data_IF_449291931617
#
_entry.id   IF_449291931617
#
_cell.length_a   1.000
_cell.length_b   1.000
_cell.length_c   1.000
_cell.angle_alpha   90.00
_cell.angle_beta   90.00
_cell.angle_gamma   90.00
#
_symmetry.space_group_name_H-M   'P 1'
#
loop_
_entity.id
_entity.type
_entity.pdbx_description
1 polymer ?
#
# COMPACT_ATOMS: atom_id res chain seq x y z
N UNK A 1 -9.33 -9.64 -1.39
CA UNK A 1 -9.22 -10.69 -1.10
C UNK A 1 -10.18 -11.78 -1.67
N UNK A 2 -11.77 -11.14 -1.11
CA UNK A 2 -13.02 -12.09 -1.57
C UNK A 2 -13.33 -12.59 -3.09
N UNK A 3 -12.81 -11.82 -4.40
CA UNK A 3 -13.37 -11.93 -5.18
C UNK A 3 -12.40 -12.27 -6.26
N UNK A 4 -11.11 -12.51 -5.94
CA UNK A 4 -9.61 -12.92 -6.61
C UNK A 4 -9.53 -14.54 -6.37
N UNK A 5 -8.57 -15.20 -7.34
CA UNK A 5 -8.41 -16.48 -7.16
C UNK A 5 -6.63 -16.31 -6.10
N UNK A 6 -6.90 -17.28 -5.77
CA UNK A 6 -5.18 -17.11 -4.64
C UNK A 6 -4.93 -18.71 -5.11
N UNK A 7 -3.73 -19.13 -4.81
CA UNK A 7 -3.44 -20.45 -5.26
C UNK A 7 -3.46 -21.10 -3.43
N UNK A 8 -3.30 -22.64 -3.30
CA UNK A 8 -3.84 -23.42 -2.86
C UNK A 8 -2.42 -24.58 -3.31
N UNK A 9 -2.29 -25.42 -1.88
CA UNK A 9 -1.35 -26.43 -1.90
C UNK A 9 -0.16 -25.94 -2.11
N UNK A 10 0.86 -26.51 -3.01
CA UNK A 10 2.54 -26.48 -3.12
C UNK A 10 3.06 -26.54 -4.79
N UNK A 11 3.28 -25.44 -4.66
CA UNK A 11 3.93 -24.67 -6.61
C UNK A 11 5.01 -25.95 -7.19
N UNK A 12 4.98 -26.24 -7.94
CA UNK A 12 6.12 -26.56 -8.49
C UNK A 12 6.89 -25.89 -9.24
N UNK A 13 8.13 -26.33 -9.12
CA UNK A 13 9.50 -25.20 -9.39
C UNK A 13 9.50 -26.06 -11.37
N UNK A 14 9.58 -24.25 -11.78
CA UNK A 14 9.97 -24.98 -13.59
C UNK A 14 11.26 -24.09 -13.43
N UNK A 15 12.02 -24.59 -14.00
CA UNK A 15 13.50 -24.24 -14.67
C UNK A 15 13.93 -23.97 -16.03
N UNK A 16 13.34 -24.56 -16.69
CA UNK A 16 13.05 -24.95 -18.08
C UNK A 16 12.14 -25.29 -18.82
N UNK A 17 12.37 -25.10 -20.10
CA UNK A 17 11.13 -25.78 -20.92
C UNK A 17 10.00 -24.83 -21.08
N UNK A 18 9.59 -23.87 -20.31
CA UNK A 18 8.69 -22.54 -20.65
C UNK A 18 7.98 -22.64 -21.62
N UNK A 19 7.21 -23.00 -21.64
CA UNK A 19 5.30 -22.50 -22.49
C UNK A 19 4.93 -21.18 -21.98
N UNK A 20 3.91 -21.39 -22.93
CA UNK A 20 3.00 -19.83 -22.98
C UNK A 20 2.96 -19.33 -21.36
N UNK A 21 2.88 -18.05 -21.14
CA UNK A 21 2.81 -17.69 -19.65
C UNK A 21 1.07 -17.69 -19.14
N UNK A 22 0.09 -17.80 -20.14
CA UNK A 22 -1.13 -17.96 -19.93
C UNK A 22 -1.53 -19.62 -18.73
N UNK A 23 -0.58 -20.08 -19.22
CA UNK A 23 -0.82 -21.46 -19.07
C UNK A 23 -0.14 -21.55 -17.21
N UNK A 24 0.59 -20.34 -16.69
CA UNK A 24 0.93 -20.29 -15.44
C UNK A 24 0.17 -19.48 -14.13
N UNK A 25 0.06 -19.94 -13.22
CA UNK A 25 -0.66 -19.61 -12.02
C UNK A 25 0.51 -19.22 -10.63
N UNK A 26 1.17 -18.25 -10.40
CA UNK A 26 1.79 -18.52 -9.15
C UNK A 26 3.08 -17.11 -9.10
N UNK A 27 4.33 -17.17 -9.11
CA UNK A 27 4.95 -16.51 -9.30
C UNK A 27 6.11 -17.15 -9.92
N UNK A 28 6.74 -15.49 -10.79
CA UNK A 28 7.55 -15.69 -12.32
C UNK A 28 9.06 -14.77 -11.98
N UNK A 29 9.86 -15.15 -12.15
CA UNK A 29 11.22 -14.84 -11.70
C UNK A 29 12.01 -14.34 -13.57
N UNK A 30 11.47 -13.11 -13.36
CA UNK A 30 12.03 -13.14 -15.04
C UNK A 30 12.77 -11.89 -15.24
N UNK A 31 13.24 -11.63 -16.23
CA UNK A 31 13.85 -10.10 -16.73
C UNK A 31 13.28 -9.46 -18.06
N UNK A 32 12.74 -8.64 -18.03
CA UNK A 32 11.44 -7.62 -18.83
C UNK A 32 12.18 -6.32 -19.20
N UNK A 33 11.84 -6.65 -20.59
CA UNK A 33 12.28 -4.36 -21.04
C UNK A 33 10.77 -3.44 -21.03
N UNK A 34 10.42 -2.96 -20.24
CA UNK A 34 9.39 -1.81 -20.47
C UNK A 34 9.73 -1.17 -21.59
N UNK A 35 8.31 -0.56 -22.21
CA UNK A 35 8.39 0.35 -23.04
C UNK A 35 8.51 1.16 -22.60
N UNK A 36 8.78 2.36 -23.80
CA UNK A 36 9.26 3.74 -23.60
C UNK A 36 8.34 4.91 -22.99
N UNK A 37 7.31 4.60 -23.56
CA UNK A 37 6.10 5.66 -23.06
C UNK A 37 4.92 4.85 -22.79
N UNK A 38 5.32 4.48 -21.25
CA UNK A 38 3.55 4.76 -20.49
C UNK A 38 3.89 5.35 -19.42
N UNK A 39 2.72 5.83 -18.81
CA UNK A 39 2.33 6.77 -18.01
C UNK A 39 2.14 6.41 -16.71
N UNK A 40 1.80 5.32 -16.41
CA UNK A 40 1.62 3.68 -15.66
C UNK A 40 2.60 2.78 -15.75
N UNK A 41 3.64 2.26 -15.31
CA UNK A 41 4.67 1.47 -15.59
C UNK A 41 3.68 0.36 -14.59
N UNK A 42 3.85 -0.84 -15.03
CA UNK A 42 2.50 -2.07 -14.29
C UNK A 42 3.69 -2.73 -12.97
N UNK A 43 5.20 -2.48 -13.60
CA UNK A 43 5.74 -3.56 -12.13
C UNK A 43 6.69 -2.58 -11.46
N UNK A 44 6.54 -3.57 -9.89
CA UNK A 44 7.24 -2.52 -9.03
C UNK A 44 8.46 -3.03 -9.06
N UNK A 45 9.60 -2.15 -9.00
CA UNK A 45 11.08 -1.88 -8.63
C UNK A 45 11.47 -1.63 -7.34
N UNK A 46 12.41 -2.66 -7.13
CA UNK A 46 13.04 -2.14 -5.63
C UNK A 46 14.55 -1.49 -5.92
N UNK A 47 14.70 0.16 -5.54
CA UNK A 47 15.68 0.90 -5.72
C UNK A 47 15.98 1.37 -4.71
N UNK A 48 16.82 1.02 -4.34
CA UNK A 48 17.53 2.16 -2.68
C UNK A 48 16.74 2.09 -1.76
N UNK A 49 15.72 0.37 -1.36
CA UNK A 49 14.66 0.57 -0.31
C UNK A 49 13.45 1.04 -0.32
N UNK A 50 13.11 1.90 -2.00
CA UNK A 50 12.28 2.47 -2.20
C UNK A 50 11.78 1.28 -3.31
N UNK A 51 10.14 1.42 -3.25
CA UNK A 51 9.42 0.83 -4.20
C UNK A 51 9.08 2.14 -5.33
N UNK A 52 9.70 1.69 -6.43
CA UNK A 52 9.68 2.47 -7.61
C UNK A 52 8.33 1.69 -9.02
N UNK A 53 8.75 2.38 -9.37
CA UNK A 53 7.51 1.96 -11.03
C UNK A 53 8.36 2.75 -12.07
N UNK A 54 9.14 1.99 -12.65
CA UNK A 54 10.09 2.32 -13.77
C UNK A 54 10.16 2.13 -14.98
N UNK A 55 10.25 2.55 -15.62
CA UNK A 55 10.47 2.18 -17.24
C UNK A 55 12.10 2.53 -17.97
N UNK A 56 13.28 2.59 -16.87
CA UNK A 56 14.72 1.82 -17.04
C UNK A 56 14.98 1.97 -15.40
N UNK A 57 15.14 0.31 -15.69
CA UNK A 57 16.26 0.61 -13.95
C UNK A 57 17.25 1.74 -13.57
N UNK A 58 17.80 1.52 -14.75
CA UNK A 58 19.43 2.81 -14.62
C UNK A 58 18.80 4.22 -14.47
N UNK A 59 17.77 4.66 -14.84
CA UNK A 59 17.54 6.11 -14.52
C UNK A 59 16.79 6.02 -13.33
N UNK A 60 16.46 5.08 -12.77
CA UNK A 60 15.15 4.95 -11.24
C UNK A 60 16.80 4.24 -10.45
N UNK A 61 18.01 4.00 -10.37
CA UNK A 61 18.82 3.68 -9.51
C UNK A 61 19.66 5.22 -9.74
N UNK A 62 20.12 6.25 -10.63
CA UNK A 62 20.19 7.43 -10.99
C UNK A 62 19.78 8.56 -10.65
N UNK A 63 18.84 8.21 -10.83
CA UNK A 63 17.47 9.48 -10.58
C UNK A 63 17.30 10.57 -12.44
N UNK A 64 17.41 9.82 -12.88
CA UNK A 64 17.79 10.45 -14.21
C UNK A 64 16.29 11.12 -15.20
N UNK A 65 16.63 12.50 -14.88
CA UNK A 65 15.33 13.05 -15.81
C UNK A 65 15.26 12.84 -17.31
N UNK A 66 16.46 12.55 -17.93
CA UNK A 66 16.37 12.01 -19.07
C UNK A 66 17.05 10.53 -19.60
N UNK A 67 16.62 9.45 -20.13
CA UNK A 67 16.91 8.26 -20.53
C UNK A 67 17.11 8.38 -22.15
N UNK A 68 18.88 8.05 -22.01
CA UNK A 68 19.39 7.64 -23.30
C UNK A 68 20.05 6.25 -22.80
N UNK A 69 19.78 5.42 -22.31
CA UNK A 69 19.98 4.15 -21.42
C UNK A 69 19.37 2.72 -23.00
N UNK A 70 20.46 2.32 -23.24
CA UNK A 70 19.74 1.25 -24.33
C UNK A 70 19.58 0.16 -23.49
N UNK A 71 18.65 -0.81 -24.42
CA UNK A 71 17.61 -1.81 -23.87
C UNK A 71 18.02 -2.55 -22.47
N UNK A 72 19.11 -2.94 -22.61
CA UNK A 72 19.73 -3.73 -21.64
C UNK A 72 19.98 -3.34 -20.24
N UNK A 73 20.15 -1.71 -20.19
CA UNK A 73 20.35 -1.12 -19.42
C UNK A 73 18.96 -0.53 -18.79
N UNK A 74 17.96 -0.79 -19.73
CA UNK A 74 16.68 -0.35 -19.37
C UNK A 74 15.61 -1.45 -18.81
N UNK A 75 16.37 -2.65 -18.43
CA UNK A 75 15.53 -4.08 -18.48
C UNK A 75 15.44 -3.73 -16.52
N UNK A 76 14.31 -4.40 -16.46
CA UNK A 76 14.15 -4.65 -14.92
C UNK A 76 14.11 -6.08 -14.74
N UNK A 77 14.71 -6.52 -13.46
CA UNK A 77 14.74 -8.22 -12.83
C UNK A 77 14.05 -8.32 -11.58
N UNK A 78 13.51 -9.53 -11.54
CA UNK A 78 12.54 -9.53 -10.53
C UNK A 78 11.69 -10.62 -10.20
N UNK A 79 10.78 -10.60 -8.92
CA UNK A 79 10.14 -12.05 -8.94
C UNK A 79 8.54 -11.25 -8.70
N UNK A 80 7.73 -11.39 -9.47
CA UNK A 80 6.36 -10.98 -9.86
C UNK A 80 4.75 -12.12 -9.80
N UNK A 81 4.11 -11.52 -9.35
CA UNK A 81 2.70 -13.02 -9.43
C UNK A 81 2.81 -12.22 -11.31
N UNK A 82 2.51 -13.89 -11.87
CA UNK A 82 2.46 -14.11 -13.28
C UNK A 82 1.27 -13.10 -13.90
N UNK A 83 0.08 -12.74 -12.86
CA UNK A 83 -1.23 -11.99 -13.48
C UNK A 83 -0.42 -10.43 -13.53
N UNK A 84 0.27 -9.82 -12.67
CA UNK A 84 1.13 -8.98 -13.21
C UNK A 84 2.25 -8.92 -14.22
N UNK A 85 2.83 -9.87 -15.07
CA UNK A 85 3.49 -10.30 -15.33
C UNK A 85 2.86 -10.44 -16.75
N UNK A 86 1.85 -10.85 -16.91
CA UNK A 86 0.65 -10.92 -18.19
C UNK A 86 -0.12 -9.32 -18.51
N UNK A 87 -0.21 -8.66 -17.51
CA UNK A 87 -0.38 -7.37 -17.33
C UNK A 87 0.63 -6.22 -18.44
N UNK A 88 1.93 -6.45 -17.63
CA UNK A 88 2.71 -6.03 -17.98
C UNK A 88 3.04 -6.04 -19.84
N UNK A 89 2.69 -7.61 -20.06
CA UNK A 89 2.98 -7.66 -21.05
C UNK A 89 1.65 -6.86 -22.10
N UNK A 90 0.68 -6.92 -22.12
CA UNK A 90 -0.24 -6.44 -22.61
C UNK A 90 0.03 -5.26 -22.93
N UNK A 91 0.59 -4.79 -21.89
CA UNK A 91 1.38 -2.87 -21.59
C UNK A 91 2.25 -2.79 -22.24
N UNK A 92 2.80 -3.80 -23.38
CA UNK A 92 4.20 -3.60 -24.16
C UNK A 92 5.58 -4.02 -23.63
N UNK A 93 4.90 -4.43 -22.28
CA UNK A 93 6.59 -5.11 -22.01
C UNK A 93 6.95 -6.00 -22.97
N UNK A 94 8.73 -6.59 -22.94
CA UNK A 94 9.20 -7.62 -23.63
C UNK A 94 9.80 -8.68 -22.66
N UNK A 95 8.94 -9.58 -22.50
CA UNK A 95 9.77 -10.73 -21.99
C UNK A 95 11.43 -11.09 -22.56
N UNK A 96 12.50 -11.24 -21.47
CA UNK A 96 13.92 -10.80 -22.50
C UNK A 96 14.06 -12.21 -21.79
N UNK A 97 13.65 -13.20 -20.56
CA UNK A 97 14.13 -14.06 -20.10
C UNK A 97 13.59 -14.82 -19.03
N UNK A 98 12.86 -15.58 -19.20
CA UNK A 98 12.44 -16.29 -17.42
C UNK A 98 13.73 -17.02 -16.79
N UNK A 99 13.91 -17.30 -15.46
CA UNK A 99 14.62 -17.63 -14.66
C UNK A 99 14.02 -19.17 -14.08
N UNK A 100 12.33 -18.73 -13.51
CA UNK A 100 11.84 -19.72 -12.76
C UNK A 100 10.63 -19.58 -12.99
N UNK A 101 10.01 -20.13 -12.93
CA UNK A 101 8.29 -20.42 -12.30
C UNK A 101 7.69 -21.32 -11.18
N UNK A 102 7.09 -20.68 -10.30
CA UNK A 102 6.74 -21.76 -9.16
C UNK A 102 5.20 -21.38 -9.48
N UNK A 103 4.85 -22.02 -10.07
CA UNK A 103 3.48 -23.09 -10.64
C UNK A 103 2.53 -23.64 -10.03
N UNK A 104 1.64 -23.04 -9.14
CA UNK A 104 0.54 -24.13 -8.69
C UNK A 104 -0.81 -24.38 -9.67
N UNK A 105 -0.93 -25.98 -9.57
CA UNK A 105 -1.69 -26.24 -10.25
C UNK A 105 -3.11 -26.08 -9.37
N UNK A 106 -3.82 -25.86 -8.35
CA UNK A 106 -4.59 -25.55 -7.76
C UNK A 106 -4.78 -24.17 -7.34
N UNK A 107 -6.00 -23.57 -7.17
CA UNK A 107 -6.81 -22.40 -6.81
C UNK A 107 -7.72 -22.03 -6.54
N UNK A 108 -7.74 -21.40 -5.48
CA UNK A 108 -9.60 -21.19 -4.94
C UNK A 108 -9.41 -19.93 -5.27
N UNK A 109 -11.49 -19.90 -5.61
CA UNK A 109 -11.98 -18.65 -6.19
C UNK A 109 -13.41 -19.07 -5.67
N UNK A 110 -13.49 -17.46 -5.64
CA UNK A 110 -14.83 -17.09 -4.80
C UNK A 110 -15.71 -17.40 -6.03
N UNK A 111 -16.91 -17.75 -6.05
CA UNK A 111 -18.50 -17.55 -7.49
C UNK A 111 -19.55 -16.92 -6.73
N UNK A 112 -19.32 -15.65 -7.49
CA UNK A 112 -20.16 -14.96 -6.83
C UNK A 112 -21.38 -15.30 -7.08
N UNK A 113 -22.07 -15.97 -8.39
CA UNK A 113 -23.55 -16.34 -8.33
C UNK A 113 -23.94 -17.88 -7.60
N UNK A 114 -22.99 -18.71 -6.96
CA UNK A 114 -23.27 -19.35 -5.75
C UNK A 114 -23.16 -18.95 -4.42
N UNK A 115 -22.29 -17.90 -4.29
CA UNK A 115 -22.02 -17.03 -2.98
C UNK A 115 -21.55 -17.99 -2.31
N UNK A 116 -19.99 -18.60 -2.83
CA UNK A 116 -19.33 -20.19 -2.66
C UNK A 116 -18.16 -19.62 -2.51
N UNK A 117 -17.08 -20.94 -2.30
CA UNK A 117 -16.01 -20.25 -2.40
C UNK A 117 -15.31 -19.52 -2.02
N UNK A 118 -13.52 -19.59 -2.15
CA UNK A 118 -12.64 -17.88 -2.30
C UNK A 118 -12.28 -18.37 -0.50
N UNK A 119 -11.15 -18.57 -0.42
CA UNK A 119 -9.90 -18.40 0.35
C UNK A 119 -10.51 -18.30 1.53
N UNK A 120 -10.89 -16.60 1.64
CA UNK A 120 -10.88 -15.51 2.54
C UNK A 120 -12.63 -15.50 2.78
N UNK A 121 -13.79 -15.91 1.99
CA UNK A 121 -14.69 -15.83 2.09
C UNK A 121 -15.39 -15.27 3.36
N UNK A 122 -15.03 -16.68 4.38
CA UNK A 122 -15.34 -16.84 6.03
C UNK A 122 -14.89 -15.24 6.45
N UNK A 123 -13.60 -15.49 6.34
CA UNK A 123 -13.53 -14.12 7.25
C UNK A 123 -13.72 -12.99 7.03
N UNK A 124 -13.94 -12.20 5.35
CA UNK A 124 -14.35 -11.34 5.13
C UNK A 124 -15.85 -11.05 5.39
N UNK A 125 -16.65 -12.19 5.14
CA UNK A 125 -18.19 -11.65 5.10
C UNK A 125 -18.24 -12.03 6.97
N UNK A 126 -17.54 -12.46 7.43
CA UNK A 126 -17.73 -11.82 9.10
C UNK A 126 -17.28 -10.61 9.41
N UNK A 127 -16.06 -10.00 9.22
CA UNK A 127 -16.08 -8.28 9.12
C UNK A 127 -17.00 -7.42 8.65
N UNK A 128 -17.41 -8.01 7.18
CA UNK A 128 -18.08 -7.13 6.54
C UNK A 128 -19.20 -7.12 6.99
N UNK A 129 -20.18 -7.92 7.54
CA UNK A 129 -21.28 -8.14 8.29
C UNK A 129 -21.14 -7.09 9.46
N UNK A 130 -19.96 -7.86 10.56
CA UNK A 130 -20.07 -6.86 11.49
C UNK A 130 -20.07 -4.98 11.02
N UNK A 131 -19.40 -4.62 10.06
CA UNK A 131 -18.73 -3.31 9.90
C UNK A 131 -20.12 -2.34 8.94
N UNK A 132 -20.92 -3.45 8.64
CA UNK A 132 -22.23 -2.58 7.98
C UNK A 132 -23.40 -2.64 8.83
N UNK A 133 -23.39 -3.47 9.75
CA UNK A 133 -24.74 -3.34 10.52
C UNK A 133 -24.42 -2.71 11.87
N UNK A 134 -22.69 -2.18 12.08
CA UNK A 134 -22.46 -1.17 13.18
C UNK A 134 -22.17 0.29 12.20
N UNK A 135 -22.37 0.08 10.93
CA UNK A 135 -22.58 1.90 10.64
C UNK A 135 -23.80 2.19 10.69
N UNK A 136 -24.98 0.96 10.47
CA UNK A 136 -26.11 1.87 10.92
C UNK A 136 -27.11 1.75 9.40
N UNK A 137 -28.31 2.15 9.12
CA UNK A 137 -29.13 2.15 7.87
C UNK A 137 -28.33 3.34 7.20
N UNK A 138 -28.27 3.39 5.50
CA UNK A 138 -27.86 4.70 5.16
C UNK A 138 -29.37 5.93 5.43
N UNK A 139 -28.69 7.23 5.35
CA UNK A 139 -29.81 7.86 5.46
C UNK A 139 -30.95 8.43 4.52
N UNK A 140 -31.13 7.44 3.83
CA UNK A 140 -31.81 7.13 2.68
C UNK A 140 -32.83 6.42 3.01
N UNK A 141 -32.42 5.49 3.90
CA UNK A 141 -33.55 4.33 4.27
C UNK A 141 -33.58 4.04 5.59
N UNK A 142 -35.39 4.66 5.58
CA UNK A 142 -36.42 5.62 6.64
C UNK A 142 -37.33 4.49 6.98
N UNK A 143 -38.11 3.70 6.18
CA UNK A 143 -39.24 2.73 6.69
C UNK A 143 -38.90 1.67 6.69
N UNK A 144 -39.64 0.83 6.90
CA UNK A 144 -39.68 -0.78 7.56
C UNK A 144 -39.36 -1.72 6.33
N UNK A 145 -40.02 -1.14 5.18
CA UNK A 145 -40.34 -1.89 3.95
C UNK A 145 -38.60 -1.28 3.32
N UNK A 146 -37.81 -0.46 3.34
CA UNK A 146 -36.87 0.03 2.76
C UNK A 146 -35.62 -0.72 3.39
N UNK A 147 -35.79 -1.12 5.00
CA UNK A 147 -34.66 -1.79 5.16
C UNK A 147 -34.92 -3.17 5.10
N UNK A 148 -36.33 -3.53 5.04
CA UNK A 148 -35.99 -5.02 4.39
C UNK A 148 -35.43 -4.75 3.22
N UNK A 149 -35.31 -4.32 2.39
CA UNK A 149 -34.96 -4.08 0.96
C UNK A 149 -33.76 -3.99 0.72
N UNK A 150 -32.82 -3.08 1.61
CA UNK A 150 -31.78 -3.07 1.99
C UNK A 150 -31.04 -4.29 2.25
N UNK A 151 -31.55 -4.92 3.66
CA UNK A 151 -30.86 -6.28 3.75
C UNK A 151 -30.83 -7.03 2.51
N UNK A 152 -31.78 -7.59 1.47
CA UNK A 152 -32.09 -8.33 0.63
C UNK A 152 -31.10 -8.14 -0.15
N UNK A 153 -30.74 -6.78 -0.74
CA UNK A 153 -30.34 -5.82 -1.89
C UNK A 153 -28.46 -6.43 -1.21
N UNK A 154 -28.09 -6.30 0.15
CA UNK A 154 -26.72 -6.33 0.27
C UNK A 154 -26.67 -7.57 -0.24
N UNK A 155 -27.82 -9.03 0.79
CA UNK A 155 -27.31 -9.95 0.78
C UNK A 155 -26.93 -10.64 -1.19
N UNK A 156 -27.82 -10.12 -1.92
CA UNK A 156 -27.60 -10.26 -3.54
C UNK A 156 -26.33 -9.54 -4.14
N UNK A 157 -25.89 -8.50 -3.15
CA UNK A 157 -25.08 -8.04 -4.13
C UNK A 157 -23.14 -9.33 -3.61
N UNK A 158 -23.60 -8.58 -2.36
CA UNK A 158 -22.27 -9.21 -1.01
C UNK A 158 -22.33 -10.78 -0.46
N UNK A 159 -23.22 -11.60 -0.76
CA UNK A 159 -23.06 -12.76 0.01
C UNK A 159 -23.61 -12.68 1.52
N UNK A 160 -23.56 -11.85 2.04
CA UNK A 160 -23.56 -11.44 2.97
C UNK A 160 -25.09 -11.32 3.78
N UNK A 161 -25.63 -12.17 4.77
CA UNK A 161 -26.91 -11.90 5.29
C UNK A 161 -26.61 -11.08 6.44
N UNK A 162 -26.88 -9.86 6.45
CA UNK A 162 -27.65 -8.86 7.63
C UNK A 162 -28.72 -9.26 8.76
N UNK A 163 -28.69 -8.55 9.84
CA UNK A 163 -29.34 -9.13 10.71
C UNK A 163 -30.03 -7.59 11.12
N UNK A 164 -31.33 -7.36 10.85
CA UNK A 164 -31.81 -6.39 10.70
C UNK A 164 -31.89 -5.86 12.10
N UNK A 165 -32.25 -6.59 13.12
CA UNK A 165 -32.08 -6.18 14.56
C UNK A 165 -30.38 -5.49 15.33
N UNK A 166 -29.38 -5.47 14.42
CA UNK A 166 -28.14 -5.84 14.69
C UNK A 166 -27.80 -4.38 14.23
N UNK A 167 -28.97 -4.08 13.01
CA UNK A 167 -27.87 -2.36 12.32
C UNK A 167 -28.23 -1.24 13.16
N UNK A 168 -27.28 -1.08 13.69
CA UNK A 168 -27.31 0.27 14.54
C UNK A 168 -25.67 0.67 14.57
N UNK A 169 -25.90 2.28 14.84
CA UNK A 169 -24.73 2.70 14.65
C UNK A 169 -23.52 2.58 15.80
N UNK A 170 -22.55 2.24 15.65
CA UNK A 170 -21.78 1.82 16.63
C UNK A 170 -19.79 2.00 15.61
N UNK A 171 -19.59 3.35 16.46
CA UNK A 171 -18.35 3.68 15.79
C UNK A 171 -17.00 2.81 16.24
N UNK A 172 -17.54 2.25 17.63
CA UNK A 172 -15.68 1.17 17.84
C UNK A 172 -15.99 0.12 17.41
N UNK A 173 -17.46 -0.72 17.05
CA UNK A 173 -17.00 -1.90 16.34
C UNK A 173 -17.21 -1.47 15.13
N UNK A 174 -17.72 -0.48 14.46
CA UNK A 174 -16.98 -0.15 13.10
C UNK A 174 -15.51 -0.33 12.92
N UNK A 175 -14.87 0.72 13.97
CA UNK A 175 -13.72 0.79 13.14
C UNK A 175 -12.76 -0.82 13.41
N UNK A 176 -12.70 -1.51 14.94
CA UNK A 176 -12.44 -2.37 14.85
C UNK A 176 -12.91 -3.45 13.20
N UNK A 177 -13.91 -3.55 13.24
CA UNK A 177 -14.16 -4.53 11.62
C UNK A 177 -13.62 -3.99 10.57
N UNK A 178 -12.96 -2.71 10.61
CA UNK A 178 -12.34 -2.32 9.35
C UNK A 178 -10.89 -2.24 9.77
N UNK A 179 -10.40 -2.35 10.75
CA UNK A 179 -9.34 -2.81 11.57
C UNK A 179 -8.93 -4.28 10.77
N UNK A 180 -10.01 -5.17 10.86
CA UNK A 180 -9.59 -6.43 11.18
C UNK A 180 -9.75 -6.76 9.50
N UNK A 181 -10.27 -5.81 8.40
CA UNK A 181 -10.68 -6.31 7.05
C UNK A 181 -9.00 -5.70 6.33
N UNK A 182 -8.70 -5.00 6.89
CA UNK A 182 -7.56 -3.69 6.48
C UNK A 182 -6.09 -4.64 6.89
N UNK A 183 -6.22 -5.72 8.13
CA UNK A 183 -4.86 -5.71 8.56
C UNK A 183 -4.87 -7.88 8.11
N UNK A 184 -5.63 -8.22 7.78
CA UNK A 184 -5.74 -9.68 7.74
C UNK A 184 -4.82 -9.75 6.68
N UNK A 185 -4.18 -9.20 5.38
CA UNK A 185 -3.21 -9.76 4.07
C UNK A 185 -1.77 -9.32 4.80
N UNK A 186 -1.40 -8.10 5.50
CA UNK A 186 -0.33 -7.92 6.60
C UNK A 186 0.35 -8.76 7.10
N UNK A 187 -0.14 -9.87 7.69
CA UNK A 187 -0.18 -10.79 8.84
C UNK A 187 0.40 -11.70 7.80
N UNK A 188 0.05 -12.02 6.08
CA UNK A 188 1.19 -13.15 6.02
C UNK A 188 2.19 -12.26 4.88
N UNK A 189 2.61 -11.66 4.83
CA UNK A 189 3.72 -10.82 4.34
C UNK A 189 4.93 -10.49 5.59
N UNK A 190 4.36 -10.65 7.07
CA UNK A 190 5.09 -10.63 8.36
C UNK A 190 6.55 -11.24 8.08
N UNK A 191 7.65 -10.09 8.27
CA UNK A 191 9.12 -11.06 8.20
C UNK A 191 8.67 -11.22 9.89
N UNK A 192 8.98 -12.81 9.99
CA UNK A 192 9.18 -13.62 11.03
C UNK A 192 10.05 -13.60 12.01
N UNK A 193 11.47 -13.50 10.79
CA UNK A 193 12.87 -13.42 11.69
C UNK A 193 12.84 -12.13 11.94
N UNK A 194 12.16 -11.42 13.13
CA UNK A 194 12.45 -9.98 13.17
C UNK A 194 13.05 -9.68 14.55
N UNK A 195 13.57 -8.95 14.88
CA UNK A 195 15.15 -8.73 16.12
C UNK A 195 13.96 -8.93 17.04
N UNK A 196 14.46 -9.69 17.57
CA UNK A 196 13.75 -9.46 19.49
C UNK A 196 14.94 -8.93 20.17
N UNK A 197 14.12 -9.20 21.58
CA UNK A 197 15.19 -8.20 21.86
C UNK A 197 14.81 -9.24 24.05
N UNK A 198 16.02 -9.35 24.25
CA UNK A 198 15.98 -10.06 25.87
C UNK A 198 17.09 -8.76 26.75
N UNK A 199 16.48 -8.73 27.93
CA UNK A 199 17.42 -8.12 29.32
C UNK A 199 18.06 -9.29 29.62
N UNK A 200 19.41 -9.14 29.89
CA UNK A 200 20.57 -9.99 30.59
C UNK A 200 20.86 -9.57 31.91
N UNK A 201 20.47 -10.05 33.01
CA UNK A 201 21.56 -9.55 34.53
C UNK A 201 22.44 -10.12 34.53
N UNK A 202 22.42 -11.51 33.80
CA UNK A 202 23.71 -12.46 33.96
C UNK A 202 24.73 -12.52 32.66
N UNK A 203 26.20 -12.96 33.18
CA UNK A 203 27.22 -12.88 32.12
C UNK A 203 26.98 -13.92 31.60
N UNK A 204 26.59 -15.54 31.49
CA UNK A 204 26.55 -16.29 31.91
C UNK A 204 25.48 -16.32 30.55
N UNK A 205 24.10 -15.73 30.68
CA UNK A 205 23.44 -15.56 29.61
C UNK A 205 23.64 -14.68 28.40
N UNK A 206 24.54 -13.97 28.59
CA UNK A 206 25.44 -13.16 27.32
C UNK A 206 25.94 -13.97 26.49
N UNK A 207 27.40 -14.90 27.34
CA UNK A 207 27.43 -15.55 26.23
C UNK A 207 27.02 -16.83 25.97
N UNK A 208 25.64 -17.16 26.24
CA UNK A 208 24.92 -17.97 25.86
C UNK A 208 24.29 -17.81 24.61
N UNK A 209 24.00 -16.55 24.74
CA UNK A 209 23.70 -15.41 23.44
C UNK A 209 23.98 -16.01 22.17
N UNK A 210 25.68 -15.35 22.76
CA UNK A 210 26.96 -15.74 21.69
C UNK A 210 27.23 -16.90 21.13
N UNK A 211 27.36 -18.12 21.83
CA UNK A 211 27.41 -18.90 21.70
C UNK A 211 26.76 -19.97 21.03
N UNK A 212 25.54 -19.32 20.62
CA UNK A 212 24.12 -20.25 20.34
C UNK A 212 24.42 -19.87 18.92
N UNK A 213 24.81 -20.82 18.03
CA UNK A 213 24.98 -20.70 16.49
C UNK A 213 23.21 -20.45 15.71
N UNK A 214 22.30 -20.55 16.58
CA UNK A 214 21.00 -20.50 16.47
C UNK A 214 20.63 -18.97 16.30
N UNK A 215 21.63 -18.01 16.65
CA UNK A 215 21.29 -16.81 16.91
C UNK A 215 22.18 -16.06 16.36
N UNK A 216 22.13 -14.50 15.94
CA UNK A 216 23.03 -13.60 15.60
C UNK A 216 22.64 -11.91 16.39
N UNK A 217 23.43 -11.95 17.33
CA UNK A 217 23.51 -10.87 17.96
C UNK A 217 23.77 -9.46 17.08
N UNK A 218 22.87 -8.55 17.05
CA UNK A 218 22.46 -7.42 16.33
C UNK A 218 23.43 -6.06 16.89
N UNK A 219 22.58 -6.03 18.32
CA UNK A 219 23.35 -4.70 18.94
C UNK A 219 23.08 -5.07 20.41
N UNK A 220 23.87 -4.34 21.38
CA UNK A 220 24.19 -4.37 22.49
C UNK A 220 23.47 -3.27 23.29
N UNK A 221 22.76 -3.30 23.73
CA UNK A 221 22.68 -1.59 25.18
C UNK A 221 23.09 -1.99 26.23
N UNK A 222 23.89 -1.57 27.06
CA UNK A 222 24.27 -1.43 28.45
C UNK A 222 23.08 -0.48 29.13
N UNK A 223 22.12 -1.25 29.58
CA UNK A 223 21.08 0.09 30.54
C UNK A 223 21.80 0.68 31.90
N UNK A 224 22.76 0.04 32.65
CA UNK A 224 23.48 0.62 33.72
C UNK A 224 24.49 -1.03 34.06
N UNK A 225 25.42 -1.02 34.96
CA UNK A 225 26.44 -1.77 34.84
C UNK A 225 26.09 -3.40 35.13
N UNK A 226 25.06 -3.37 35.71
CA UNK A 226 24.23 -4.81 35.80
C UNK A 226 22.81 -5.52 34.88
N UNK A 227 22.99 -4.75 33.91
CA UNK A 227 21.38 -4.98 33.09
C UNK A 227 21.91 -4.57 31.32
N UNK A 228 22.11 -5.48 30.61
CA UNK A 228 22.16 -5.25 29.15
C UNK A 228 21.17 -5.98 28.61
N UNK A 229 21.01 -5.39 27.25
CA UNK A 229 19.71 -5.18 26.29
C UNK A 229 19.87 -5.77 25.27
N UNK A 230 20.14 -7.03 24.22
CA UNK A 230 20.38 -7.90 23.62
C UNK A 230 19.49 -7.28 22.79
N UNK A 231 20.11 -7.39 21.19
CA UNK A 231 19.25 -7.38 20.00
C UNK A 231 19.70 -8.43 19.10
N UNK A 232 18.97 -9.82 19.02
CA UNK A 232 19.29 -10.71 18.35
C UNK A 232 18.43 -11.09 17.06
N UNK A 233 18.67 -11.79 16.15
CA UNK A 233 17.88 -12.35 15.08
C UNK A 233 17.98 -13.81 15.21
N UNK A 234 17.30 -14.70 14.57
CA UNK A 234 17.79 -16.40 14.50
C UNK A 234 18.65 -15.81 13.25
N UNK A 235 19.64 -17.18 13.15
CA UNK A 235 20.59 -17.38 12.21
C UNK A 235 19.38 -17.45 10.97
N UNK A 236 19.84 -17.06 9.45
CA UNK A 236 18.83 -16.79 8.69
C UNK A 236 18.81 -19.08 8.51
N UNK A 237 20.06 -19.57 7.71
CA UNK A 237 19.80 -20.68 7.96
C UNK A 237 18.84 -21.71 8.89
N UNK A 238 19.16 -21.66 10.40
CA UNK A 238 18.00 -22.12 11.24
C UNK A 238 17.08 -21.66 11.30
N UNK A 239 16.45 -20.65 10.35
CA UNK A 239 15.05 -20.23 10.45
C UNK A 239 14.12 -20.66 9.89
N UNK A 240 13.24 -21.44 10.36
CA UNK A 240 12.08 -22.22 9.74
C UNK A 240 11.05 -21.88 9.54
N UNK A 241 10.93 -20.21 8.99
CA UNK A 241 9.65 -18.99 8.98
C UNK A 241 8.56 -19.57 10.17
N UNK A 242 7.53 -19.05 9.86
CA UNK A 242 6.57 -19.38 10.49
C UNK A 242 5.27 -20.05 9.64
N UNK A 243 4.39 -20.56 10.22
CA UNK A 243 3.30 -20.96 10.33
C UNK A 243 1.95 -20.10 9.68
N UNK A 244 2.22 -19.19 10.27
CA UNK A 244 1.05 -17.81 10.66
C UNK A 244 1.76 -16.79 9.38
N UNK A 245 2.64 -17.13 8.26
CA UNK A 245 2.84 -16.34 7.16
C UNK A 245 3.03 -17.06 5.79
N UNK A 246 2.51 -16.37 4.55
CA UNK A 246 2.35 -17.02 3.41
C UNK A 246 2.57 -15.30 3.15
N UNK A 247 4.19 -15.70 2.31
CA UNK A 247 4.44 -14.58 1.16
C UNK A 247 3.39 -14.51 -0.17
N UNK A 248 3.25 -15.37 -0.20
CA UNK A 248 2.67 -15.82 -2.09
C UNK A 248 1.68 -15.58 -1.84
N UNK A 249 0.78 -15.59 -1.00
CA UNK A 249 -0.52 -15.15 -0.31
C UNK A 249 -0.41 -13.79 -0.49
N UNK A 250 0.47 -13.20 0.05
CA UNK A 250 0.72 -11.47 0.62
C UNK A 250 1.02 -10.62 -0.72
N UNK A 251 1.98 -11.34 -1.78
CA UNK A 251 2.22 -11.29 -3.09
C UNK A 251 1.12 -10.89 -4.28
N UNK A 252 0.16 -11.91 -3.93
CA UNK A 252 -1.14 -11.82 -4.59
C UNK A 252 -2.37 -10.80 -4.35
N UNK A 253 -2.19 -10.86 -3.14
CA UNK A 253 -3.05 -9.47 -2.51
C UNK A 253 -3.06 -8.01 -2.92
N UNK A 254 -1.43 -7.79 -2.90
CA UNK A 254 -0.39 -6.62 -3.63
C UNK A 254 -0.56 -6.37 -4.58
N UNK A 255 -0.37 -7.62 -6.00
CA UNK A 255 -0.44 -7.75 -6.71
C UNK A 255 -2.35 -7.37 -8.10
N UNK A 256 -3.12 -7.91 -7.04
CA UNK A 256 -4.38 -7.35 -7.51
C UNK A 256 -4.85 -6.24 -6.98
N UNK A 257 -4.44 -5.96 -5.78
CA UNK A 257 -4.50 -4.17 -5.90
C UNK A 257 -4.17 -3.45 -6.40
N UNK A 258 -2.83 -3.88 -6.59
CA UNK A 258 -2.07 -3.08 -7.64
C UNK A 258 -2.87 -3.09 -9.50
N UNK A 259 -3.15 -3.73 -9.73
CA UNK A 259 -3.33 -3.99 -10.84
C UNK A 259 -5.34 -3.17 -11.08
N UNK A 260 -6.32 -3.40 -9.66
CA UNK A 260 -7.32 -2.54 -9.60
C UNK A 260 -6.85 -1.02 -9.77
N UNK A 261 -5.92 -0.94 -9.26
CA UNK A 261 -5.68 0.72 -9.55
C UNK A 261 -5.00 0.95 -10.69
N UNK A 262 -3.99 0.14 -11.00
CA UNK A 262 -3.97 0.41 -12.40
C UNK A 262 -5.30 0.55 -13.52
N UNK A 263 -5.52 -0.48 -13.47
CA UNK A 263 -6.79 -0.30 -14.53
C UNK A 263 -7.26 1.43 -14.86
N UNK A 264 -7.64 1.71 -13.19
CA UNK A 264 -8.50 3.00 -13.41
C UNK A 264 -7.67 4.05 -13.35
N UNK A 265 -6.26 3.85 -13.05
CA UNK A 265 -5.55 5.07 -13.99
C UNK A 265 -4.85 5.00 -15.35
N UNK A 266 -4.96 3.73 -15.75
CA UNK A 266 -4.77 3.66 -17.18
C UNK A 266 -6.08 4.77 -17.71
N UNK A 267 -7.60 4.40 -17.24
CA UNK A 267 -9.04 4.76 -17.91
C UNK A 267 -8.72 6.45 -17.59
N UNK A 268 -8.23 6.97 -16.18
CA UNK A 268 -8.25 8.18 -16.11
C UNK A 268 -7.27 9.15 -17.36
N UNK A 269 -6.08 8.33 -17.40
CA UNK A 269 -4.92 8.51 -18.24
C UNK A 269 -4.05 10.04 -17.49
N UNK A 270 -3.52 11.12 -18.19
CA UNK A 270 -3.34 12.75 -17.89
C UNK A 270 -4.19 13.09 -17.19
N UNK A 271 -5.25 12.70 -16.92
CA UNK A 271 -6.78 13.52 -15.89
C UNK A 271 -6.08 13.14 -14.20
N UNK A 272 -5.17 11.50 -14.05
CA UNK A 272 -4.78 11.88 -12.38
C UNK A 272 -3.78 12.77 -12.21
N UNK A 273 -4.28 13.17 -10.82
CA UNK A 273 -3.68 14.23 -10.41
C UNK A 273 -2.68 13.57 -9.44
N UNK A 274 -3.28 12.63 -8.42
CA UNK A 274 -3.08 12.14 -7.47
C UNK A 274 -3.45 10.99 -7.26
N UNK A 275 -2.62 9.73 -6.44
CA UNK A 275 -3.27 8.36 -6.32
C UNK A 275 -2.37 7.53 -5.06
N UNK A 276 -3.00 7.06 -4.22
CA UNK A 276 -1.86 6.29 -3.24
C UNK A 276 -3.10 4.82 -3.13
N UNK A 277 -2.50 3.66 -3.06
CA UNK A 277 -2.81 2.70 -2.67
C UNK A 277 -4.00 2.32 -3.35
N UNK A 278 -5.32 2.59 -2.69
CA UNK A 278 -6.66 2.59 -3.13
C UNK A 278 -7.72 3.67 -3.44
N UNK A 279 -6.94 5.14 -3.34
CA UNK A 279 -7.48 6.17 -3.97
C UNK A 279 -6.98 6.89 -5.20
N UNK A 280 -7.77 7.71 -5.22
CA UNK A 280 -7.64 8.71 -6.72
C UNK A 280 -7.80 10.15 -6.84
N UNK A 281 -7.24 11.19 -6.80
CA UNK A 281 -7.76 12.22 -7.30
C UNK A 281 -7.40 12.81 -8.74
N UNK A 282 -8.48 12.96 -8.97
CA UNK A 282 -8.89 13.11 -10.94
C UNK A 282 -9.55 14.72 -11.24
N UNK A 283 -9.13 14.59 -12.43
CA UNK A 283 -10.03 15.59 -12.96
C UNK A 283 -11.21 15.50 -13.76
N UNK A 284 -12.42 15.59 -13.24
CA UNK A 284 -13.74 15.23 -14.16
C UNK A 284 -13.83 16.28 -15.14
N UNK A 285 -14.19 15.48 -16.12
CA UNK A 285 -14.43 16.52 -17.43
C UNK A 285 -16.00 15.74 -18.09
N UNK A 286 -16.65 16.88 -18.10
CA UNK A 286 -18.21 16.40 -18.92
C UNK A 286 -17.82 15.92 -20.04
N UNK A 287 -18.80 14.57 -20.34
CA UNK A 287 -18.83 13.99 -21.35
C UNK A 287 -17.32 13.06 -21.79
N UNK A 288 -16.45 12.84 -21.11
CA UNK A 288 -15.61 12.02 -20.40
C UNK A 288 -15.64 10.86 -19.18
N UNK A 289 -15.52 9.21 -19.53
CA UNK A 289 -15.43 8.80 -18.06
C UNK A 289 -15.32 9.05 -16.79
N UNK A 290 -16.04 8.69 -16.14
CA UNK A 290 -15.53 8.88 -15.04
C UNK A 290 -15.95 7.27 -13.88
N UNK A 291 -14.97 7.38 -12.97
CA UNK A 291 -15.26 6.24 -11.99
C UNK A 291 -16.90 5.90 -11.38
N UNK A 292 -17.79 4.99 -11.53
CA UNK A 292 -18.62 4.52 -11.08
C UNK A 292 -18.42 4.48 -9.51
N UNK A 293 -19.09 5.12 -8.62
CA UNK A 293 -19.29 5.25 -7.26
C UNK A 293 -20.16 4.66 -6.62
N UNK A 294 -20.21 3.53 -5.73
CA UNK A 294 -21.03 2.79 -4.99
C UNK A 294 -20.71 2.42 -3.72
N UNK A 295 -21.37 1.59 -2.78
CA UNK A 295 -21.57 1.11 -1.34
C UNK A 295 -21.23 -0.07 -0.97
N UNK A 296 -20.86 -1.43 -2.17
CA UNK A 296 -20.48 -2.49 -2.09
C UNK A 296 -18.82 -2.52 -2.03
N UNK A 297 -18.68 -4.12 -1.62
CA UNK A 297 -17.22 -3.98 -1.83
C UNK A 297 -16.38 -4.15 -3.13
N UNK A 298 -15.26 -3.43 -3.27
CA UNK A 298 -14.42 -3.12 -4.16
C UNK A 298 -15.01 -1.62 -5.17
N UNK A 299 -16.31 -1.18 -5.32
CA UNK A 299 -16.28 -0.17 -5.63
C UNK A 299 -15.89 1.11 -5.10
N UNK A 300 -15.81 2.03 -5.42
CA UNK A 300 -15.02 3.30 -4.98
C UNK A 300 -16.37 4.54 -4.13
N UNK A 301 -15.77 5.53 -3.63
CA UNK A 301 -16.50 5.56 -2.48
C UNK A 301 -15.90 7.34 -2.71
N UNK A 302 -16.79 8.36 -3.03
CA UNK A 302 -16.75 9.51 -3.03
C UNK A 302 -16.39 10.34 -1.65
N UNK A 303 -15.12 10.60 -1.56
CA UNK A 303 -14.88 11.24 -0.08
C UNK A 303 -15.10 12.42 0.45
N UNK A 304 -15.52 13.09 -0.79
CA UNK A 304 -16.16 14.60 -0.39
C UNK A 304 -17.50 14.18 0.11
N UNK A 305 -18.23 15.66 0.70
CA UNK A 305 -19.67 15.37 0.39
C UNK A 305 -20.32 16.10 -0.35
N UNK A 306 -21.76 15.03 -0.70
CA UNK A 306 -22.51 15.31 -1.45
C UNK A 306 -22.49 16.77 -2.57
N UNK A 307 -22.42 16.84 -4.04
CA UNK A 307 -22.33 17.80 -4.26
C UNK A 307 -21.13 19.08 -4.21
N UNK A 308 -20.08 18.25 -3.58
CA UNK A 308 -18.81 18.97 -3.64
C UNK A 308 -17.46 18.22 -4.54
N UNK A 309 -16.49 19.40 -4.75
CA UNK A 309 -15.30 19.36 -5.43
C UNK A 309 -14.21 19.90 -5.10
N UNK A 310 -13.18 19.54 -5.54
CA UNK A 310 -11.30 20.18 -5.07
C UNK A 310 -12.06 21.13 -6.49
N UNK A 311 -11.35 22.31 -6.17
CA UNK A 311 -11.23 23.26 -6.84
C UNK A 311 -10.33 23.75 -6.88
N UNK A 312 -8.89 23.75 -5.84
CA UNK A 312 -7.93 23.66 -6.13
C UNK A 312 -6.60 22.94 -5.33
N UNK A 313 -5.80 22.15 -5.43
CA UNK A 313 -4.69 20.69 -5.37
C UNK A 313 -3.31 21.32 -4.98
N UNK A 314 -2.78 20.83 -3.94
CA UNK A 314 -1.44 21.08 -4.06
C UNK A 314 -0.45 19.06 -3.67
N UNK A 315 0.35 18.67 -4.37
CA UNK A 315 0.60 17.71 -3.86
C UNK A 315 1.83 16.99 -3.59
N UNK A 316 2.61 17.79 -2.64
CA UNK A 316 4.58 17.70 -2.52
C UNK A 316 5.04 16.67 -2.38
N UNK A 317 4.05 15.49 -2.36
CA UNK A 317 4.76 14.34 -2.45
C UNK A 317 3.98 13.20 -2.29
N UNK A 318 4.70 11.51 -1.94
CA UNK A 318 3.76 10.48 -1.42
C UNK A 318 3.21 10.44 -0.37
N UNK A 319 1.68 10.99 0.26
CA UNK A 319 1.12 11.08 1.73
C UNK A 319 1.47 12.57 1.57
N UNK A 320 1.44 13.43 0.92
CA UNK A 320 1.89 14.75 1.25
C UNK A 320 0.76 15.57 0.34
N UNK A 321 -0.34 15.51 0.79
CA UNK A 321 -1.28 16.97 -0.29
C UNK A 321 -2.21 17.85 1.03
N UNK A 322 -2.85 18.98 0.18
CA UNK A 322 -3.61 19.43 0.70
C UNK A 322 -4.92 20.06 -0.69
N UNK A 323 -5.62 20.26 -0.13
CA UNK A 323 -6.72 20.55 -1.40
C UNK A 323 -8.01 22.09 -0.36
N UNK A 324 -8.53 22.67 -1.19
CA UNK A 324 -9.65 23.34 -1.33
C UNK A 324 -10.46 23.05 -1.96
N UNK A 325 -12.08 22.99 -1.59
CA UNK A 325 -13.35 22.57 -2.30
C UNK A 325 -13.99 23.91 -2.37
N UNK A 326 -15.22 23.67 -3.30
CA UNK A 326 -15.89 24.80 -3.55
C UNK A 326 -16.85 25.57 -2.48
N UNK A 327 -17.29 24.59 -1.43
CA UNK A 327 -17.34 25.06 -0.10
C UNK A 327 -16.45 25.58 0.67
N UNK A 328 -15.34 25.99 0.38
CA UNK A 328 -14.00 26.44 1.04
C UNK A 328 -13.85 25.61 2.66
N UNK A 329 -14.11 23.98 2.09
CA UNK A 329 -13.06 23.51 3.00
C UNK A 329 -11.61 22.71 2.60
N UNK A 330 -11.01 23.09 3.64
CA UNK A 330 -9.18 22.70 3.29
C UNK A 330 -9.65 21.48 4.00
N UNK A 331 -8.91 20.88 3.37
CA UNK A 331 -7.89 19.62 3.67
C UNK A 331 -6.85 19.16 3.49
N UNK A 332 -5.94 18.79 4.75
CA UNK A 332 -4.60 18.84 4.28
C UNK A 332 -4.12 17.23 5.51
N UNK A 333 -3.30 16.89 4.47
CA UNK A 333 -2.67 15.51 4.87
C UNK A 333 -1.30 15.77 5.09
N UNK A 334 -0.73 15.05 5.69
CA UNK A 334 1.22 15.34 5.80
C UNK A 334 1.94 14.03 6.65
N UNK A 335 2.57 13.23 6.04
CA UNK A 335 2.79 11.82 6.21
C UNK A 335 3.92 12.47 7.39
N UNK A 336 3.85 11.93 8.96
CA UNK A 336 4.83 11.53 9.71
C UNK A 336 4.20 12.84 11.15
N UNK A 337 3.63 13.52 10.41
CA UNK A 337 2.91 15.19 11.33
C UNK A 337 1.87 14.96 11.88
N UNK A 338 1.80 15.18 13.33
CA UNK A 338 0.46 15.49 13.89
C UNK A 338 0.13 16.94 13.79
N UNK A 339 -0.82 17.48 12.74
CA UNK A 339 -1.52 18.45 12.63
C UNK A 339 -2.66 19.48 13.73
N UNK A 340 -1.62 19.15 14.71
CA UNK A 340 -3.20 19.92 15.69
C UNK A 340 -2.48 21.47 15.13
N UNK A 341 -3.58 21.85 16.16
CA UNK A 341 -3.20 23.75 15.34
C UNK A 341 -2.58 24.72 15.51
N UNK A 342 -1.77 24.37 16.59
CA UNK A 342 -0.20 24.93 16.36
C UNK A 342 0.59 24.32 15.10
N UNK A 343 0.75 23.21 14.49
CA UNK A 343 1.13 22.87 13.50
C UNK A 343 0.53 22.97 12.21
N UNK A 344 -0.79 23.50 12.18
CA UNK A 344 -1.57 23.72 10.77
C UNK A 344 -1.75 24.95 10.77
N UNK A 345 -1.38 25.73 11.47
CA UNK A 345 -0.96 27.24 11.28
C UNK A 345 0.40 27.64 10.44
N UNK A 346 1.42 26.08 10.41
CA UNK A 346 2.36 26.29 9.68
C UNK A 346 2.20 25.80 8.80
N UNK A 347 2.03 24.62 8.43
CA UNK A 347 1.77 23.26 7.30
C UNK A 347 0.53 23.48 7.13
N UNK A 348 0.24 24.46 6.08
CA UNK A 348 -1.30 24.22 5.22
C UNK A 348 -1.05 24.13 4.00
N UNK A 349 -2.58 24.67 3.43
CA UNK A 349 -2.78 24.65 1.53
C UNK A 349 -1.83 25.88 1.53
N UNK A 350 -2.36 26.69 2.05
CA UNK A 350 -1.30 28.25 1.23
C UNK A 350 0.07 28.21 1.82
N UNK A 351 1.12 27.55 3.08
CA UNK A 351 2.39 26.98 3.27
C UNK A 351 3.39 26.14 2.15
N UNK A 352 2.02 24.95 1.31
CA UNK A 352 2.39 23.88 0.72
C UNK A 352 2.41 24.52 -0.44
N UNK A 353 1.86 25.32 -0.77
CA UNK A 353 1.39 26.02 -2.74
C UNK A 353 2.59 26.92 -2.57
N UNK A 354 2.80 27.72 -1.91
CA UNK A 354 4.28 28.67 -1.52
C UNK A 354 5.64 27.84 -1.52
N UNK A 355 5.58 26.53 -0.79
CA UNK A 355 6.57 25.60 -0.87
C UNK A 355 6.71 25.18 -2.44
N UNK A 356 5.75 24.80 -2.98
CA UNK A 356 5.81 24.19 -4.65
C UNK A 356 6.00 25.38 -5.69
N UNK A 357 5.67 26.61 -5.42
CA UNK A 357 5.42 27.65 -6.21
C UNK A 357 7.23 27.85 -6.16
N UNK A 358 7.90 28.28 -4.65
CA UNK A 358 9.13 28.72 -4.62
C UNK A 358 9.90 28.26 -4.81
N UNK A 359 10.21 26.58 -4.89
CA UNK A 359 10.82 25.63 -5.77
C UNK A 359 11.48 25.97 -7.33
N UNK A 360 10.64 26.67 -8.17
CA UNK A 360 10.49 27.11 -9.75
C UNK A 360 11.71 27.75 -9.40
N UNK A 361 11.80 29.07 -8.70
CA UNK A 361 12.66 30.13 -8.42
C UNK A 361 13.66 29.56 -7.63
N UNK A 362 14.05 28.27 -7.00
CA UNK A 362 15.68 27.83 -6.65
C UNK A 362 15.41 27.88 -5.12
N UNK A 363 14.61 28.18 -4.45
CA UNK A 363 14.84 29.04 -3.20
C UNK A 363 14.21 27.47 -2.56
N UNK A 364 15.38 27.06 -1.81
CA UNK A 364 14.95 26.16 -0.50
C UNK A 364 14.13 26.20 0.32
N UNK A 365 12.47 26.41 0.47
CA UNK A 365 11.69 26.16 1.15
C UNK A 365 11.32 25.31 2.15
N UNK A 366 12.07 25.30 3.54
CA UNK A 366 11.14 24.21 4.20
C UNK A 366 10.95 25.24 5.51
N UNK A 367 9.35 23.76 6.11
CA UNK A 367 8.56 24.40 7.08
C UNK A 367 9.02 23.36 8.14
N UNK A 368 9.39 24.10 9.60
CA UNK A 368 10.01 23.73 10.86
C UNK A 368 8.84 23.50 11.61
N UNK A 369 8.27 22.51 12.10
CA UNK A 369 7.32 22.58 13.03
C UNK A 369 7.51 21.58 14.39
N UNK A 370 7.53 22.30 15.44
CA UNK A 370 7.81 21.68 16.46
C UNK A 370 6.89 20.97 17.24
N UNK A 371 6.44 19.70 17.52
CA UNK A 371 5.62 18.29 17.68
C UNK A 371 5.89 18.24 19.15
N UNK A 372 4.47 18.47 20.19
CA UNK A 372 5.04 17.02 21.53
C UNK A 372 4.90 15.81 21.60
N UNK A 373 5.77 15.03 21.72
CA UNK A 373 5.55 13.45 21.99
C UNK A 373 6.20 13.22 23.11
N UNK A 374 5.66 11.56 23.18
CA UNK A 374 5.62 11.12 24.26
C UNK A 374 6.87 10.03 23.97
N UNK A 375 8.04 10.23 24.56
CA UNK A 375 9.22 9.43 24.12
C UNK A 375 9.70 8.36 25.55
N UNK A 376 9.66 7.14 25.32
CA UNK A 376 10.65 6.69 26.14
C UNK A 376 12.20 6.54 26.52
N UNK A 377 12.68 7.05 27.31
CA UNK A 377 13.72 7.11 28.07
C UNK A 377 14.34 5.85 28.36
N UNK A 378 14.69 5.12 27.54
CA UNK A 378 15.36 3.35 28.09
C UNK A 378 16.61 3.42 28.92
N UNK A 379 17.18 4.35 29.22
CA UNK A 379 18.92 4.72 29.93
C UNK A 379 17.69 3.87 31.24
N UNK A 380 16.81 5.50 31.54
CA UNK A 380 15.96 5.76 33.03
C UNK A 380 14.70 5.15 33.04
N UNK A 381 14.35 3.68 32.14
CA UNK A 381 12.88 3.21 32.26
C UNK A 381 12.09 4.16 32.31
N UNK A 382 11.83 5.73 31.89
CA UNK A 382 11.06 6.86 32.08
C UNK A 382 10.00 7.15 30.59
N UNK A 383 8.91 7.42 31.33
CA UNK A 383 8.38 7.98 29.88
C UNK A 383 8.36 9.45 30.23
N UNK A 384 8.81 10.10 29.26
CA UNK A 384 8.78 11.40 29.01
C UNK A 384 8.08 12.56 27.98
N UNK A 385 7.56 13.44 28.26
CA UNK A 385 7.50 14.07 27.53
C UNK A 385 8.90 15.44 26.80
N UNK A 386 8.30 15.04 25.36
CA UNK A 386 9.20 15.89 24.69
C UNK A 386 9.04 16.85 23.81
N UNK A 387 9.72 17.71 22.92
CA UNK A 387 9.04 18.64 21.73
C UNK A 387 10.47 17.44 20.67
N UNK A 388 10.07 17.72 19.53
CA UNK A 388 11.17 17.56 18.49
C UNK A 388 10.40 18.34 17.26
N UNK A 389 11.61 18.82 16.50
CA UNK A 389 11.57 19.64 15.57
C UNK A 389 11.06 18.79 14.69
N UNK A 390 10.52 19.26 13.49
CA UNK A 390 10.68 17.91 12.16
C UNK A 390 10.45 19.08 11.12
N UNK A 391 11.52 19.36 9.60
CA UNK A 391 11.14 19.96 9.02
C UNK A 391 10.25 19.01 7.94
N UNK A 392 9.49 19.74 7.39
CA UNK A 392 8.62 19.43 6.38
C UNK A 392 8.99 19.92 4.73
N UNK A 393 9.11 19.25 4.06
CA UNK A 393 9.47 19.83 2.37
C UNK A 393 8.80 18.65 1.32
N UNK A 394 9.17 19.41 0.22
CA UNK A 394 8.84 18.33 -0.93
C UNK A 394 9.51 17.43 -0.96
N UNK A 395 8.93 16.03 -1.91
CA UNK A 395 9.83 14.83 -1.80
C UNK A 395 9.29 13.80 -3.36
N UNK A 396 9.77 14.30 -4.79
CA UNK A 396 9.79 13.97 -5.46
C UNK A 396 10.89 12.77 -6.42
N UNK A 397 10.64 12.08 -5.40
CA UNK A 397 11.82 11.01 -5.76
C UNK A 397 11.30 9.70 -6.29
N UNK A 398 10.03 9.30 -6.58
CA UNK A 398 9.39 8.45 -7.20
C UNK A 398 9.16 8.78 -8.35
N UNK A 399 8.98 9.59 -9.21
CA UNK A 399 8.62 10.14 -10.14
C UNK A 399 9.29 11.41 -10.50
N UNK A 400 9.45 11.72 -11.98
CA UNK A 400 10.47 13.04 -12.97
C UNK A 400 9.00 13.93 -12.32
N UNK A 401 9.51 14.95 -11.80
CA UNK A 401 8.51 15.90 -12.12
C UNK A 401 9.00 17.37 -13.26
N UNK A 402 7.97 17.66 -13.95
CA UNK A 402 8.19 18.70 -15.11
C UNK A 402 7.51 19.98 -14.84
N UNK A 403 8.15 20.88 -15.46
CA UNK A 403 8.23 22.57 -15.45
C UNK A 403 6.52 22.73 -15.60
N UNK A 404 5.40 21.94 -16.10
CA UNK A 404 4.13 22.07 -16.10
C UNK A 404 3.79 21.51 -14.92
N UNK A 405 4.37 21.50 -13.79
CA UNK A 405 3.58 20.22 -12.81
C UNK A 405 3.54 18.66 -12.67
N UNK A 406 3.05 18.23 -14.13
CA UNK A 406 2.91 17.37 -14.26
C UNK A 406 4.59 15.94 -14.05
N UNK A 407 3.84 14.85 -13.58
CA UNK A 407 4.84 13.89 -13.34
C UNK A 407 4.92 12.79 -14.32
N UNK A 408 6.29 12.46 -14.59
CA UNK A 408 6.38 11.27 -15.17
C UNK A 408 7.56 10.30 -14.51
N UNK A 409 7.27 8.38 -15.11
CA UNK A 409 8.39 7.53 -14.60
C UNK A 409 9.51 7.99 -14.55
N UNK A 410 10.78 7.07 -14.11
CA UNK A 410 12.05 7.33 -14.85
C UNK A 410 11.99 6.59 -15.64
N UNK A 411 12.65 6.65 -16.68
CA UNK A 411 12.66 6.71 -18.38
C UNK A 411 11.59 6.45 -19.22
N UNK A 412 10.41 6.86 -18.75
CA UNK A 412 9.88 8.06 -19.86
C UNK A 412 10.48 8.66 -21.25
N UNK A 413 10.31 8.24 -22.04
CA UNK A 413 10.93 8.98 -23.39
C UNK A 413 10.38 9.30 -24.95
#
# INVERSE_FOLDING_TARGET
MKINSFPIGFPRVITENFEDLDKYFGLINCKLLPPKALLFPVLPSRVENKLLFVLCKKCGELKLKKCEHNDVERCIEGTWVTEEVKEAINQGYKMIKIFSIWHYDEKETYDPDLKQGGLFTGYINKFLKMKTEASGFPSHVTTEEEKRSYVTNYYFHEGVQLDLNNIKPNSGMKAISKLFLNSLWGRFGLNSNKTQQKLITEISDLYDLFLDDQYVVQDLNFLNENVCQAFYTKNDEMHSGSVDTNVVIAAFVTCYARLKLLNLLTKLGERVLYFDTDSVIYVSIPGEWDPEIGDYLGELTNELADGDFIVEGVFPGPKNYAFVTNEKETVCKVKGFSLNYKASMKVNFESMKEMILSEIENDNFEITVDQSVIKRNRKNWEICSAVVSKVFTHVYDKRILKEDFTTIPYGFC
#
